data_IF_009182939701
#
_entry.id   IF_009182939701
#
_cell.length_a   1.000
_cell.length_b   1.000
_cell.length_c   1.000
_cell.angle_alpha   90.00
_cell.angle_beta   90.00
_cell.angle_gamma   90.00
#
_symmetry.space_group_name_H-M   'P 1'
#
loop_
_entity.id
_entity.type
_entity.pdbx_description
1 polymer ?
#
# COMPACT_ATOMS: atom_id res chain seq x y z
N UNK A 1 0.98 7.03 3.21
CA UNK A 1 1.82 6.39 2.33
C UNK A 1 2.21 4.88 3.11
N UNK A 2 2.83 4.15 1.85
CA UNK A 2 3.79 2.81 2.23
C UNK A 2 4.59 2.79 2.65
N UNK A 3 4.76 2.42 3.88
CA UNK A 3 5.88 2.13 4.82
C UNK A 3 7.26 1.85 4.02
N UNK A 4 8.37 2.47 3.98
CA UNK A 4 9.64 1.68 2.99
C UNK A 4 9.89 0.79 4.35
N UNK A 5 11.30 -0.30 3.85
CA UNK A 5 11.60 -1.40 4.83
C UNK A 5 12.13 -0.71 5.70
N UNK A 6 12.93 0.58 5.63
CA UNK A 6 13.74 1.33 6.70
C UNK A 6 12.69 1.87 7.53
N UNK A 7 11.65 2.03 7.49
CA UNK A 7 11.03 2.78 8.01
C UNK A 7 10.05 1.56 9.07
N UNK A 8 9.58 0.41 8.47
CA UNK A 8 9.39 -0.71 9.19
C UNK A 8 10.09 -1.10 10.05
N UNK A 9 11.74 -1.37 9.55
CA UNK A 9 12.32 -1.62 10.64
C UNK A 9 12.83 -0.76 12.07
N UNK A 10 12.54 1.28 12.08
CA UNK A 10 12.60 1.60 12.95
C UNK A 10 11.32 1.72 13.41
N UNK A 11 9.78 1.47 13.47
CA UNK A 11 8.63 1.67 13.87
C UNK A 11 8.39 0.56 14.41
N UNK A 12 9.24 -0.84 14.44
CA UNK A 12 9.06 -1.89 15.10
C UNK A 12 9.92 -2.05 16.25
N UNK A 13 11.41 -1.39 15.77
CA UNK A 13 12.51 -0.92 16.99
C UNK A 13 11.30 -0.02 18.31
N UNK A 14 10.44 0.96 17.50
CA UNK A 14 10.41 2.33 18.49
C UNK A 14 9.04 1.28 19.48
N UNK A 15 8.32 0.72 18.79
CA UNK A 15 6.91 0.02 19.32
C UNK A 15 7.34 -0.96 20.50
N UNK A 16 8.88 -1.65 20.32
CA UNK A 16 9.14 -2.56 21.08
C UNK A 16 9.65 -1.69 22.45
N UNK A 17 10.44 -0.55 21.92
CA UNK A 17 11.23 0.26 22.82
C UNK A 17 9.79 1.12 23.52
N UNK A 18 8.68 1.32 23.13
CA UNK A 18 7.49 1.96 23.66
C UNK A 18 7.05 0.60 24.57
N UNK A 19 6.24 -0.32 24.00
CA UNK A 19 5.83 -1.67 24.87
C UNK A 19 6.59 -1.70 26.48
N UNK A 20 8.39 -1.68 25.96
CA UNK A 20 9.19 -2.07 27.62
C UNK A 20 8.96 -0.55 28.08
N UNK A 21 8.80 0.37 27.88
CA UNK A 21 8.23 1.97 28.47
C UNK A 21 7.45 2.01 29.49
N UNK A 22 6.52 1.63 28.62
CA UNK A 22 4.93 1.51 29.23
C UNK A 22 4.82 0.09 30.24
N UNK A 23 5.70 -0.96 30.21
CA UNK A 23 5.56 -2.05 31.20
C UNK A 23 6.69 -1.14 32.60
N UNK A 24 7.38 0.00 32.04
CA UNK A 24 8.72 -0.11 32.90
C UNK A 24 7.90 1.06 34.28
N UNK A 25 6.86 1.57 33.34
CA UNK A 25 6.21 2.87 33.81
C UNK A 25 4.94 2.20 34.92
N UNK A 26 3.97 1.22 34.52
CA UNK A 26 3.55 0.20 35.41
C UNK A 26 3.95 -0.27 36.79
N UNK A 27 5.38 -0.45 36.60
CA UNK A 27 6.33 -1.21 36.93
C UNK A 27 6.25 -0.50 38.59
N UNK A 28 7.04 0.76 37.87
CA UNK A 28 7.18 2.08 38.68
C UNK A 28 6.49 2.08 40.14
N UNK A 29 7.46 2.19 40.81
CA UNK A 29 6.66 2.48 42.42
C UNK A 29 7.59 4.37 43.01
N UNK A 30 8.50 4.83 42.22
CA UNK A 30 8.79 5.85 42.00
C UNK A 30 8.10 6.91 41.27
N UNK A 31 7.54 8.13 41.67
CA UNK A 31 6.93 9.25 41.04
C UNK A 31 8.04 9.72 40.29
N UNK A 32 9.43 10.04 40.31
CA UNK A 32 10.55 10.55 39.67
C UNK A 32 11.20 9.50 38.37
N UNK A 33 10.41 8.27 38.39
CA UNK A 33 10.47 7.04 37.49
C UNK A 33 9.66 7.01 36.79
N UNK A 34 8.70 7.38 37.13
CA UNK A 34 7.43 7.28 36.06
C UNK A 34 7.21 8.48 35.13
N UNK A 35 7.93 9.97 35.80
CA UNK A 35 7.88 11.45 35.32
C UNK A 35 8.56 11.53 34.12
N UNK A 36 10.37 10.59 34.20
CA UNK A 36 10.77 10.24 33.07
C UNK A 36 10.45 9.07 31.84
N UNK A 37 10.38 8.17 32.36
CA UNK A 37 9.56 7.32 31.58
C UNK A 37 8.05 7.93 30.73
N UNK A 38 7.21 8.71 31.35
CA UNK A 38 6.50 9.52 30.75
C UNK A 38 6.88 10.33 29.99
N UNK A 39 7.82 11.27 29.85
CA UNK A 39 8.66 11.80 29.03
C UNK A 39 9.39 11.18 28.01
N UNK A 40 9.79 10.33 28.40
CA UNK A 40 10.83 8.97 27.24
C UNK A 40 8.98 8.47 25.75
N UNK A 41 8.50 8.04 26.55
CA UNK A 41 6.98 7.56 26.27
C UNK A 41 6.32 8.71 25.10
N UNK A 42 6.27 10.02 25.96
CA UNK A 42 5.91 10.91 24.78
C UNK A 42 6.89 11.11 23.81
N UNK A 43 8.03 11.47 23.59
CA UNK A 43 9.02 11.51 22.73
C UNK A 43 8.99 10.33 21.77
N UNK A 44 9.07 9.02 22.02
CA UNK A 44 8.97 7.92 21.33
C UNK A 44 7.37 7.94 20.34
N UNK A 45 5.89 8.56 21.02
CA UNK A 45 5.35 8.63 20.61
C UNK A 45 5.18 9.33 19.47
N UNK A 46 5.92 11.16 19.87
CA UNK A 46 6.12 11.81 18.63
C UNK A 46 6.61 11.24 17.27
N UNK A 47 8.00 10.54 17.58
CA UNK A 47 9.02 9.97 16.33
C UNK A 47 8.21 9.15 15.63
N UNK A 48 7.35 8.16 16.07
CA UNK A 48 6.21 7.29 15.58
C UNK A 48 5.64 8.19 14.75
N UNK A 49 4.85 9.31 15.28
CA UNK A 49 3.74 10.18 14.54
C UNK A 49 4.80 10.44 13.19
N UNK A 50 5.83 11.05 13.53
CA UNK A 50 7.06 11.42 12.51
C UNK A 50 6.60 10.62 11.40
N UNK A 51 7.09 9.33 11.68
CA UNK A 51 7.31 8.10 10.94
C UNK A 51 6.22 7.54 10.49
N UNK A 52 5.16 7.38 11.04
CA UNK A 52 3.72 6.95 10.66
C UNK A 52 2.75 7.91 11.11
N UNK A 53 2.30 8.90 10.27
CA UNK A 53 1.39 9.82 11.05
C UNK A 53 -0.19 9.44 11.08
N UNK A 54 0.00 7.71 10.26
CA UNK A 54 -1.44 7.41 10.48
C UNK A 54 -1.83 6.58 11.96
N UNK A 55 -0.36 6.56 12.36
CA UNK A 55 -0.32 5.21 13.61
C UNK A 55 0.23 4.10 13.26
N UNK A 56 0.80 3.22 14.39
CA UNK A 56 1.51 1.91 13.92
C UNK A 56 0.64 0.64 13.53
N UNK A 57 1.01 0.02 12.54
CA UNK A 57 -0.06 -0.77 11.35
C UNK A 57 0.03 -2.13 12.71
N UNK A 58 -0.95 -2.85 12.87
CA UNK A 58 -1.29 -3.91 13.77
C UNK A 58 -0.52 -4.71 13.45
N UNK A 59 -0.75 -4.83 12.48
CA UNK A 59 0.45 -6.36 11.47
C UNK A 59 1.38 -6.08 11.30
N UNK A 60 2.49 -4.95 11.33
CA UNK A 60 3.79 -4.95 11.49
C UNK A 60 5.12 -5.52 12.02
N UNK A 61 4.09 -6.34 13.22
CA UNK A 61 5.40 -7.05 13.81
C UNK A 61 5.11 -8.74 12.56
N UNK A 62 3.99 -8.98 12.06
CA UNK A 62 3.97 -9.76 11.34
C UNK A 62 4.12 -9.25 9.63
N UNK A 63 4.31 -8.62 9.43
CA UNK A 63 4.79 -8.08 8.24
C UNK A 63 6.74 -8.20 8.24
N UNK A 64 7.16 -8.26 9.48
CA UNK A 64 8.44 -7.98 9.61
C UNK A 64 8.65 -9.57 9.76
N UNK A 65 7.76 -10.46 9.95
CA UNK A 65 8.64 -11.97 10.22
C UNK A 65 8.42 -12.17 8.81
N UNK A 66 7.14 -11.86 7.93
CA UNK A 66 7.15 -12.35 6.55
C UNK A 66 8.23 -11.78 5.71
N UNK A 67 8.66 -10.68 5.93
CA UNK A 67 10.01 -10.17 5.22
C UNK A 67 11.66 -11.34 5.43
N UNK A 68 11.59 -11.65 6.63
CA UNK A 68 12.61 -12.57 7.31
C UNK A 68 12.28 -13.74 6.66
N UNK A 69 10.93 -14.64 6.98
CA UNK A 69 11.24 -15.51 6.43
C UNK A 69 11.26 -15.35 4.97
N UNK A 70 10.75 -14.58 4.55
CA UNK A 70 10.73 -14.51 2.76
C UNK A 70 12.70 -14.34 2.32
N UNK A 71 13.26 -13.64 3.42
CA UNK A 71 15.04 -14.10 2.91
C UNK A 71 15.33 -15.01 3.57
N UNK A 72 14.71 -15.68 4.25
CA UNK A 72 15.29 -17.39 4.52
C UNK A 72 14.96 -18.38 3.66
N UNK A 73 13.35 -18.16 2.98
CA UNK A 73 12.78 -19.21 2.14
C UNK A 73 11.85 -18.38 0.92
N UNK A 74 12.32 -18.20 0.03
CA UNK A 74 11.68 -17.31 -1.08
C UNK A 74 10.56 -18.13 -1.40
N UNK A 75 10.08 -19.47 -0.93
CA UNK A 75 8.91 -20.16 -1.82
C UNK A 75 8.10 -20.44 -0.44
N UNK A 76 8.01 -20.37 0.25
CA UNK A 76 7.41 -20.73 1.10
C UNK A 76 6.12 -19.88 1.81
N UNK A 77 6.52 -18.28 1.18
CA UNK A 77 5.25 -17.38 1.65
C UNK A 77 4.05 -17.50 0.75
N UNK A 78 3.20 -17.07 1.22
CA UNK A 78 2.28 -17.06 0.37
C UNK A 78 2.15 -15.52 0.28
N UNK A 79 1.63 -15.22 -1.54
CA UNK A 79 1.70 -13.66 -1.64
C UNK A 79 2.87 -12.86 -1.04
N UNK A 80 4.09 -13.35 -2.07
CA UNK A 80 5.06 -12.98 -1.99
C UNK A 80 5.71 -11.87 -2.09
N UNK A 81 4.93 -10.84 -2.56
CA UNK A 81 5.34 -9.32 -2.98
C UNK A 81 4.25 -8.84 -2.03
N UNK A 82 2.79 -8.94 -1.64
CA UNK A 82 2.16 -8.52 -1.14
C UNK A 82 2.28 -8.51 0.50
N UNK A 83 3.53 -9.40 0.91
CA UNK A 83 3.07 -10.27 2.22
C UNK A 83 4.08 -9.30 2.82
N UNK A 84 5.46 -8.24 2.40
CA UNK A 84 6.57 -7.23 2.66
C UNK A 84 6.27 -6.13 3.16
N UNK A 85 4.64 -5.97 2.96
CA UNK A 85 3.84 -4.75 2.97
C UNK A 85 3.22 -4.47 4.43
N UNK A 86 2.76 -3.71 5.33
CA UNK A 86 2.12 -3.37 6.72
C UNK A 86 0.59 -3.15 5.73
N UNK A 87 -0.13 -3.48 6.30
CA UNK A 87 -1.82 -3.15 6.22
C UNK A 87 -1.77 -1.32 6.73
N UNK A 88 -1.93 -0.23 6.04
CA UNK A 88 -2.01 1.14 6.28
C UNK A 88 -3.39 1.18 6.36
N UNK A 89 -3.68 2.12 7.73
CA UNK A 89 -4.98 2.91 7.51
C UNK A 89 -5.26 3.55 6.10
N UNK A 90 -6.33 3.45 5.49
CA UNK A 90 -6.37 4.77 4.59
C UNK A 90 -7.07 6.41 5.13
N UNK A 91 -7.12 6.72 6.09
CA UNK A 91 -7.25 7.58 7.13
C UNK A 91 -7.56 7.26 8.83
N UNK A 92 -7.21 7.98 9.55
CA UNK A 92 -6.93 7.64 11.10
C UNK A 92 -8.06 7.12 11.32
N UNK A 93 -8.88 7.48 11.05
CA UNK A 93 -10.97 7.25 11.58
C UNK A 93 -11.62 5.56 10.52
N UNK A 94 -10.68 5.12 9.94
CA UNK A 94 -10.93 3.84 9.30
C UNK A 94 -10.83 2.64 10.05
N UNK A 95 -11.91 2.35 10.15
CA UNK A 95 -11.85 0.62 10.90
C UNK A 95 -12.15 -0.47 10.32
N UNK A 96 -12.46 -0.03 9.00
CA UNK A 96 -13.07 -1.33 7.54
C UNK A 96 -11.38 -2.07 7.62
N UNK A 97 -11.51 -2.87 7.89
CA UNK A 97 -9.99 -3.88 7.18
C UNK A 97 -10.06 -4.16 6.17
N UNK A 98 -10.74 -4.08 5.22
CA UNK A 98 -11.09 -4.43 3.80
C UNK A 98 -10.75 -3.37 3.35
N UNK A 99 -11.21 -2.25 3.58
CA UNK A 99 -11.08 -0.75 2.91
C UNK A 99 -9.12 -0.32 2.81
N UNK A 100 -8.97 -1.12 4.01
CA UNK A 100 -7.62 -0.02 4.79
C UNK A 100 -6.54 -0.84 4.02
N UNK A 101 -7.26 -2.57 3.46
CA UNK A 101 -6.21 -3.57 3.17
C UNK A 101 -6.12 -3.32 1.50
N UNK A 102 -7.28 -2.94 1.00
CA UNK A 102 -7.39 -1.97 -0.63
C UNK A 102 -6.58 -1.24 -0.80
N UNK A 103 -6.48 0.03 0.08
CA UNK A 103 -6.12 1.22 -0.16
C UNK A 103 -4.66 1.36 -0.01
N UNK A 104 -4.06 0.26 0.86
CA UNK A 104 -2.92 -0.09 1.27
C UNK A 104 -2.25 -0.74 -0.40
N UNK A 105 -3.12 -1.63 -0.74
CA UNK A 105 -2.53 -2.00 -2.38
C UNK A 105 -2.57 -1.27 -3.56
N UNK A 106 -3.79 -0.10 -3.40
CA UNK A 106 -3.41 1.33 -4.55
C UNK A 106 -2.56 1.80 -4.53
N UNK A 107 -2.54 2.33 -2.94
CA UNK A 107 -0.82 3.39 -2.84
C UNK A 107 0.42 2.48 -3.24
N UNK A 108 0.49 1.35 -3.05
CA UNK A 108 1.55 0.46 -3.15
C UNK A 108 2.10 0.91 -4.59
N UNK A 109 0.58 0.56 -5.38
CA UNK A 109 0.34 0.29 -6.95
C UNK A 109 1.16 2.06 -7.64
N UNK A 110 0.58 2.48 -6.85
CA UNK A 110 0.53 3.88 -7.15
C UNK A 110 1.75 4.39 -6.94
N UNK A 111 2.09 4.26 -6.58
CA UNK A 111 3.97 4.79 -5.62
C UNK A 111 4.87 4.00 -6.71
N UNK A 112 4.82 2.69 -6.51
CA UNK A 112 6.13 1.44 -7.02
C UNK A 112 5.65 1.01 -8.15
N UNK A 113 4.63 0.93 -8.83
CA UNK A 113 4.52 0.27 -9.85
C UNK A 113 4.46 0.91 -11.63
N UNK A 114 3.25 2.01 -10.95
CA UNK A 114 2.60 2.65 -11.70
C UNK A 114 3.85 3.90 -12.27
N UNK A 115 4.86 4.19 -11.96
CA UNK A 115 5.78 5.43 -12.45
C UNK A 115 6.32 4.32 -13.61
N UNK A 116 6.72 2.98 -14.04
CA UNK A 116 7.35 2.35 -14.79
C UNK A 116 6.72 2.21 -16.01
N UNK A 117 5.61 2.58 -16.33
CA UNK A 117 4.19 2.73 -17.74
C UNK A 117 4.37 3.98 -17.68
N UNK A 118 5.18 5.30 -17.59
CA UNK A 118 5.22 6.04 -18.16
C UNK A 118 6.31 6.19 -19.16
N UNK A 119 6.33 6.97 -20.03
CA UNK A 119 7.04 7.11 -21.13
C UNK A 119 8.69 7.49 -21.24
N UNK A 120 8.74 8.08 -19.79
CA UNK A 120 10.59 8.37 -19.25
C UNK A 120 11.29 6.86 -19.13
N UNK A 121 10.03 5.44 -18.93
CA UNK A 121 10.83 4.75 -18.55
C UNK A 121 10.65 3.43 -19.22
N UNK A 122 9.48 2.87 -20.11
CA UNK A 122 8.67 2.16 -20.93
C UNK A 122 8.22 2.74 -22.05
N UNK A 123 8.66 2.56 -23.28
CA UNK A 123 8.27 3.05 -24.63
C UNK A 123 7.76 2.05 -25.25
N UNK A 124 6.04 2.10 -24.89
CA UNK A 124 5.91 1.13 -25.84
C UNK A 124 5.21 1.26 -27.54
N UNK A 125 5.10 0.55 -28.23
CA UNK A 125 4.11 0.56 -29.16
C UNK A 125 3.28 1.33 -29.40
N UNK A 126 2.65 1.71 -30.64
CA UNK A 126 1.78 2.85 -30.41
C UNK A 126 0.29 1.99 -29.59
N UNK A 127 -0.07 0.22 -30.04
CA UNK A 127 -1.38 0.11 -29.82
C UNK A 127 -1.05 -0.47 -28.15
N UNK A 128 -0.26 -0.76 -27.98
CA UNK A 128 0.30 -0.96 -26.23
C UNK A 128 0.26 0.58 -25.71
N UNK A 129 0.51 1.23 -25.96
CA UNK A 129 0.67 2.81 -25.14
C UNK A 129 -1.23 3.20 -25.29
N UNK A 130 -1.84 3.22 -26.29
CA UNK A 130 -3.25 3.20 -26.12
C UNK A 130 -4.08 2.49 -25.22
N UNK A 131 -3.75 0.83 -24.65
CA UNK A 131 -3.89 0.44 -23.95
C UNK A 131 -3.57 0.55 -22.08
N UNK A 132 -2.34 1.17 -22.08
CA UNK A 132 -1.74 1.91 -20.95
C UNK A 132 -2.84 3.06 -20.80
N UNK A 133 -2.61 3.63 -21.02
CA UNK A 133 -3.40 4.96 -21.26
C UNK A 133 -4.27 4.79 -20.62
N UNK A 134 -5.01 3.61 -21.30
CA UNK A 134 -6.67 3.28 -20.65
C UNK A 134 -7.05 2.81 -19.25
N UNK A 135 -5.36 2.13 -19.00
CA UNK A 135 -5.72 1.52 -17.69
C UNK A 135 -5.12 2.22 -16.68
N UNK A 136 -4.23 3.57 -17.03
CA UNK A 136 -3.79 4.63 -16.16
C UNK A 136 -5.14 5.33 -16.04
N UNK A 137 -6.04 5.26 -16.88
CA UNK A 137 -7.26 5.92 -16.82
C UNK A 137 -8.04 5.45 -15.80
N UNK A 138 -8.54 4.47 -15.55
CA UNK A 138 -8.90 3.49 -14.75
C UNK A 138 -8.27 4.02 -13.21
N UNK A 139 -6.95 3.74 -13.32
CA UNK A 139 -6.56 4.52 -11.62
C UNK A 139 -5.99 5.70 -11.29
N UNK A 140 -6.19 6.87 -12.09
CA UNK A 140 -7.01 8.04 -11.89
C UNK A 140 -8.23 8.07 -11.48
N UNK A 141 -9.34 7.56 -12.11
CA UNK A 141 -10.60 7.44 -11.24
C UNK A 141 -10.84 6.76 -9.73
N UNK A 142 -9.82 5.24 -9.69
CA UNK A 142 -9.79 5.13 -8.86
C UNK A 142 -9.34 5.57 -7.45
N UNK A 143 -8.48 6.54 -7.39
CA UNK A 143 -7.69 7.42 -6.93
C UNK A 143 -8.64 8.66 -6.22
N UNK A 144 -8.84 9.45 -7.49
CA UNK A 144 -10.39 10.02 -6.89
C UNK A 144 -11.63 9.49 -6.24
N UNK A 145 -11.86 8.17 -6.38
CA UNK A 145 -12.66 7.44 -5.27
C UNK A 145 -12.42 7.14 -4.39
N UNK A 146 -11.06 6.51 -3.92
CA UNK A 146 -10.43 6.89 -2.92
C UNK A 146 -10.14 8.14 -2.57
N UNK A 147 -10.17 9.41 -2.64
CA UNK A 147 -10.03 10.37 -1.41
C UNK A 147 -11.57 10.65 -1.12
N UNK A 148 -12.72 10.69 -1.76
CA UNK A 148 -13.87 11.31 -1.76
C UNK A 148 -14.23 10.30 -0.51
N UNK A 149 -13.84 8.77 -0.42
CA UNK A 149 -14.07 8.01 0.57
C UNK A 149 -13.27 8.63 2.13
N UNK A 150 -12.31 8.56 1.73
CA UNK A 150 -11.02 8.90 3.06
C UNK A 150 -12.19 10.85 3.46
N UNK A 151 -12.80 11.39 2.55
CA UNK A 151 -13.11 12.66 3.18
C UNK A 151 -14.96 12.30 4.12
N UNK A 152 -15.28 11.03 2.89
CA UNK A 152 -16.12 11.22 3.72
C UNK A 152 -16.60 10.40 5.10
N UNK A 153 -15.46 9.38 5.53
CA UNK A 153 -15.16 8.60 6.49
C UNK A 153 -14.72 9.41 7.67
N UNK A 154 -14.05 10.53 7.32
CA UNK A 154 -13.32 12.01 8.53
C UNK A 154 -14.60 12.72 8.95
N UNK A 155 -15.67 13.20 7.69
CA UNK A 155 -16.51 13.78 8.18
C UNK A 155 -17.46 13.02 8.78
N UNK A 156 -17.50 11.86 8.40
CA UNK A 156 -18.38 10.78 9.79
C UNK A 156 -18.29 10.61 11.01
N UNK A 157 -16.92 10.51 11.28
CA UNK A 157 -16.28 10.81 12.79
C UNK A 157 -16.05 12.21 13.38
N UNK A 158 -16.33 13.24 12.36
CA UNK A 158 -16.35 14.59 13.04
C UNK A 158 -17.47 14.78 13.09
N UNK A 159 -18.83 14.43 12.38
CA UNK A 159 -20.18 14.91 12.40
C UNK A 159 -21.03 14.58 14.30
N UNK A 160 -21.24 16.03 14.53
CA UNK A 160 -22.20 15.81 16.46
C UNK A 160 -23.61 14.86 16.22
N UNK A 161 -23.96 16.00 15.02
CA UNK A 161 -25.69 15.88 15.40
C UNK A 161 -25.63 14.86 14.24
N UNK A 162 -27.16 13.73 15.15
CA UNK A 162 -27.79 11.99 14.81
C UNK A 162 -27.78 12.14 13.22
N UNK A 163 -28.64 12.68 12.63
CA UNK A 163 -29.34 12.98 11.30
C UNK A 163 -28.45 13.19 10.46
N UNK A 164 -27.79 14.15 10.61
CA UNK A 164 -26.02 14.06 9.19
C UNK A 164 -25.03 12.89 9.71
N UNK A 165 -25.16 12.47 10.70
CA UNK A 165 -24.56 11.12 11.27
C UNK A 165 -25.14 9.78 9.87
N UNK A 166 -26.45 9.55 10.36
CA UNK A 166 -27.29 8.71 9.71
C UNK A 166 -26.48 9.05 8.06
N UNK A 167 -27.02 10.23 7.58
CA UNK A 167 -27.18 10.40 6.13
C UNK A 167 -25.49 9.66 5.35
N UNK A 168 -24.43 10.36 6.27
CA UNK A 168 -22.51 10.28 6.13
C UNK A 168 -22.55 8.62 6.46
N UNK A 169 -23.47 7.70 7.26
CA UNK A 169 -23.30 6.81 7.66
C UNK A 169 -23.43 5.57 6.07
N UNK A 170 -24.75 6.10 5.53
CA UNK A 170 -24.96 5.44 4.47
C UNK A 170 -24.65 5.72 3.42
N UNK A 171 -23.82 7.21 3.39
CA UNK A 171 -23.12 7.62 1.99
C UNK A 171 -21.78 7.09 2.01
N UNK A 172 -20.85 6.94 3.26
CA UNK A 172 -19.81 5.77 3.24
C UNK A 172 -20.34 4.67 3.20
N UNK A 173 -20.84 3.87 3.20
CA UNK A 173 -21.65 2.21 2.91
C UNK A 173 -21.23 2.17 1.60
N UNK A 174 -22.53 3.26 0.79
CA UNK A 174 -22.42 3.02 -0.52
C UNK A 174 -20.82 3.41 -1.18
N UNK A 175 -20.11 4.43 -0.41
CA UNK A 175 -18.50 4.58 -1.41
C UNK A 175 -17.73 3.64 -1.06
N UNK A 176 -17.60 3.01 0.15
CA UNK A 176 -16.98 1.76 0.48
C UNK A 176 -17.19 0.97 -0.82
N UNK A 177 -18.76 0.21 -1.33
CA UNK A 177 -18.91 -1.03 -2.01
C UNK A 177 -18.29 -0.39 -3.30
N UNK A 178 -18.78 0.64 -3.62
CA UNK A 178 -18.10 1.26 -5.25
C UNK A 178 -17.04 0.84 -4.94
N UNK A 179 -15.74 1.98 -4.03
CA UNK A 179 -14.38 1.73 -3.79
C UNK A 179 -14.02 0.22 -4.37
N UNK A 180 -14.21 -0.13 -3.37
CA UNK A 180 -14.43 -1.96 -3.53
C UNK A 180 -14.43 -2.42 -4.61
N UNK A 181 -15.54 -2.66 -5.58
CA UNK A 181 -15.75 -3.63 -7.05
C UNK A 181 -14.96 -2.31 -7.66
N UNK A 182 -14.59 -0.92 -8.33
CA UNK A 182 -14.01 -0.46 -8.75
C UNK A 182 -12.20 -0.85 -8.70
N UNK A 183 -11.90 -1.16 -7.29
CA UNK A 183 -10.36 -1.56 -7.26
C UNK A 183 -10.40 -3.13 -7.45
N UNK A 184 -11.19 -3.89 -7.41
CA UNK A 184 -11.13 -5.04 -8.09
C UNK A 184 -11.44 -4.53 -9.71
N UNK A 185 -12.25 -3.86 -10.33
CA UNK A 185 -11.67 -4.11 -11.87
C UNK A 185 -10.96 -3.02 -12.54
N UNK A 186 -10.35 -1.84 -11.75
CA UNK A 186 -9.03 -1.30 -11.95
C UNK A 186 -8.12 -2.94 -12.10
N UNK A 187 -7.71 -3.63 -11.19
CA UNK A 187 -6.61 -4.24 -10.89
C UNK A 187 -6.69 -5.73 -12.09
N UNK A 188 -8.36 -6.12 -12.07
CA UNK A 188 -8.20 -6.54 -13.61
C UNK A 188 -8.10 -6.44 -14.59
N UNK A 189 -8.15 -5.10 -14.96
CA UNK A 189 -7.73 -4.22 -16.14
C UNK A 189 -6.27 -4.31 -16.13
N UNK A 190 -5.64 -3.99 -15.02
CA UNK A 190 -4.15 -4.29 -15.47
C UNK A 190 -3.66 -5.36 -15.23
N UNK A 191 -4.35 -6.50 -14.71
CA UNK A 191 -3.94 -7.95 -14.59
C UNK A 191 -3.73 -8.35 -16.25
N UNK A 192 -4.85 -8.16 -16.82
CA UNK A 192 -5.28 -8.14 -18.66
C UNK A 192 -4.50 -7.66 -19.35
N UNK A 193 -3.82 -6.05 -19.16
CA UNK A 193 -2.80 -5.26 -19.73
C UNK A 193 -1.75 -5.88 -19.71
N UNK A 194 -1.10 -6.66 -18.48
CA UNK A 194 0.11 -6.52 -18.02
C UNK A 194 -0.06 -8.25 -18.37
N UNK A 195 -0.59 -9.21 -18.65
CA UNK A 195 -0.23 -10.65 -18.91
C UNK A 195 -0.17 -10.10 -20.65
N UNK A 196 -1.26 -9.54 -21.21
CA UNK A 196 -0.53 -9.28 -22.61
C UNK A 196 0.33 -8.62 -23.39
N UNK A 197 1.33 -7.94 -22.76
CA UNK A 197 2.20 -7.14 -22.88
C UNK A 197 3.52 -8.43 -22.42
N UNK A 198 3.26 -8.97 -21.11
CA UNK A 198 4.12 -9.92 -21.47
C UNK A 198 4.47 -11.20 -22.14
N UNK A 199 3.10 -11.36 -22.32
CA UNK A 199 2.99 -12.16 -23.66
C UNK A 199 3.16 -12.31 -24.85
N UNK A 200 3.41 -11.08 -24.99
CA UNK A 200 3.88 -10.42 -26.56
C UNK A 200 5.20 -10.45 -26.59
N UNK A 201 5.94 -9.95 -25.63
CA UNK A 201 7.25 -9.92 -25.41
C UNK A 201 7.68 -11.57 -25.32
N UNK A 202 7.26 -11.91 -24.84
CA UNK A 202 8.05 -13.93 -24.88
C UNK A 202 7.65 -14.54 -26.00
N UNK A 203 6.33 -14.11 -27.20
CA UNK A 203 6.71 -14.52 -28.45
C UNK A 203 7.60 -14.30 -29.24
N UNK A 204 8.10 -13.35 -28.59
CA UNK A 204 9.12 -12.41 -29.51
C UNK A 204 8.78 -11.08 -30.35
N UNK A 205 7.66 -10.69 -30.27
CA UNK A 205 7.36 -9.41 -30.92
C UNK A 205 7.40 -8.08 -29.95
N UNK A 206 7.78 -7.26 -31.13
CA UNK A 206 8.52 -5.76 -30.32
C UNK A 206 7.41 -4.97 -29.80
N UNK A 207 6.83 -4.71 -28.83
CA UNK A 207 6.19 -4.28 -27.52
C UNK A 207 6.83 -3.08 -27.59
N UNK A 208 7.97 -2.95 -26.56
CA UNK A 208 8.74 -2.03 -26.13
C UNK A 208 10.33 -2.11 -26.82
N UNK A 209 10.26 -0.70 -27.33
CA UNK A 209 11.21 -0.18 -27.98
C UNK A 209 12.75 -0.10 -26.86
N UNK A 210 12.89 -0.25 -26.03
CA UNK A 210 13.89 0.21 -24.85
C UNK A 210 14.22 -1.24 -23.89
N UNK A 211 13.28 -2.29 -24.31
CA UNK A 211 13.53 -2.93 -23.53
C UNK A 211 14.78 -4.22 -22.35
N UNK A 212 15.60 -3.12 -23.43
CA UNK A 212 17.38 -3.95 -22.77
C UNK A 212 17.48 -2.69 -21.70
N UNK A 213 17.00 -1.04 -21.77
CA UNK A 213 17.59 -0.42 -20.91
C UNK A 213 17.10 -0.84 -19.55
N UNK A 214 17.96 -0.28 -18.15
CA UNK A 214 17.32 -0.73 -16.68
C UNK A 214 16.29 0.23 -16.70
N UNK A 215 15.80 0.08 -15.71
CA UNK A 215 14.79 0.90 -14.90
C UNK A 215 15.43 2.44 -14.34
N UNK A 216 15.45 3.35 -14.09
CA UNK A 216 15.80 4.67 -13.75
C UNK A 216 15.25 5.46 -13.04
N UNK A 217 15.06 5.90 -11.96
CA UNK A 217 14.26 6.60 -11.34
C UNK A 217 14.82 8.06 -11.29
N UNK A 218 14.01 8.99 -11.12
CA UNK A 218 14.65 10.41 -11.10
C UNK A 218 14.25 10.65 -9.44
N UNK A 219 15.14 10.52 -8.75
CA UNK A 219 14.83 11.07 -7.27
C UNK A 219 14.14 12.82 -6.93
N UNK A 220 14.54 13.56 -7.79
CA UNK A 220 14.17 14.39 -7.42
C UNK A 220 12.35 14.85 -8.15
N UNK A 221 12.06 13.88 -8.94
CA UNK A 221 10.34 13.79 -9.47
C UNK A 221 9.82 12.34 -8.63
N UNK A 222 10.63 11.27 -8.73
CA UNK A 222 9.67 10.48 -8.49
C UNK A 222 10.63 9.71 -6.95
N UNK A 223 9.42 9.46 -6.41
CA UNK A 223 9.53 8.41 -4.77
C UNK A 223 9.26 7.41 -5.06
N UNK A 224 9.47 6.07 -6.28
CA UNK A 224 9.38 5.22 -6.28
C UNK A 224 10.52 4.77 -6.29
N UNK A 225 11.18 3.33 -5.75
CA UNK A 225 12.78 2.65 -5.31
C UNK A 225 12.61 1.41 -5.76
N UNK A 226 11.51 0.82 -5.44
CA UNK A 226 11.34 -0.98 -5.84
C UNK A 226 12.18 -1.83 -7.12
N UNK A 227 11.78 -0.77 -8.20
CA UNK A 227 12.28 -1.41 -9.75
C UNK A 227 13.53 -0.89 -9.73
N UNK A 228 14.38 0.13 -8.85
CA UNK A 228 15.46 0.74 -9.30
C UNK A 228 16.32 -0.01 -10.16
N UNK A 229 16.91 -0.39 -10.92
CA UNK A 229 17.99 -0.68 -11.69
C UNK A 229 17.71 -2.37 -12.02
N UNK A 230 16.70 -2.44 -12.14
CA UNK A 230 16.13 -3.91 -12.84
C UNK A 230 15.80 -3.56 -14.42
N UNK A 231 16.00 -4.91 -14.98
CA UNK A 231 15.38 -4.40 -16.75
C UNK A 231 13.94 -4.46 -16.70
N UNK A 232 13.65 -3.63 -17.66
CA UNK A 232 12.02 -3.47 -17.89
C UNK A 232 11.14 -4.82 -17.75
N UNK A 233 11.86 -6.20 -18.09
CA UNK A 233 11.08 -7.27 -18.41
C UNK A 233 10.77 -7.77 -16.87
N UNK A 234 11.84 -7.55 -15.84
CA UNK A 234 11.74 -8.16 -14.49
C UNK A 234 10.62 -7.05 -14.05
N UNK A 235 10.93 -5.48 -14.18
CA UNK A 235 10.01 -4.99 -13.45
C UNK A 235 8.23 -4.82 -13.63
N UNK A 236 7.97 -5.50 -14.99
CA UNK A 236 6.54 -5.97 -15.82
C UNK A 236 6.66 -7.33 -15.01
N UNK A 237 6.96 -8.48 -15.27
CA UNK A 237 7.12 -9.31 -14.44
C UNK A 237 6.54 -9.50 -12.82
N UNK A 238 7.70 -8.63 -11.82
CA UNK A 238 6.91 -8.21 -10.88
C UNK A 238 6.13 -7.23 -10.53
N UNK A 239 5.46 -6.39 -11.35
CA UNK A 239 4.50 -5.60 -11.35
C UNK A 239 2.78 -6.87 -11.75
N UNK A 240 3.10 -7.79 -12.73
CA UNK A 240 2.23 -8.84 -12.77
C UNK A 240 2.05 -9.20 -11.93
N UNK A 241 3.25 -9.86 -11.01
CA UNK A 241 2.78 -10.95 -9.63
C UNK A 241 2.34 -10.32 -8.63
N UNK A 242 2.23 -8.69 -8.48
CA UNK A 242 1.77 -7.44 -7.25
C UNK A 242 0.43 -7.80 -8.19
N UNK A 243 -0.12 -7.85 -8.66
CA UNK A 243 -1.35 -7.25 -9.66
C UNK A 243 -2.17 -8.99 -9.57
N UNK A 244 -1.67 -9.80 -9.60
CA UNK A 244 -2.30 -11.66 -9.64
C UNK A 244 -2.02 -11.49 -8.25
N UNK A 245 -1.32 -11.39 -7.48
CA UNK A 245 -1.55 -11.63 -5.82
C UNK A 245 -2.81 -10.40 -5.25
N UNK A 246 -3.10 -9.56 -6.27
CA UNK A 246 -3.60 -8.38 -5.53
C UNK A 246 -5.25 -8.58 -5.85
N UNK A 247 -5.44 -9.08 -6.90
CA UNK A 247 -6.63 -9.73 -7.54
C UNK A 247 -7.25 -11.18 -6.94
N UNK A 248 -6.06 -11.84 -6.28
CA UNK A 248 -6.75 -13.23 -5.57
C UNK A 248 -6.97 -12.57 -4.22
N UNK A 249 -6.67 -11.57 -3.54
CA UNK A 249 -6.61 -11.61 -1.81
C UNK A 249 -8.28 -10.50 -2.03
N UNK A 250 -7.97 -9.53 -3.24
CA UNK A 250 -9.82 -8.99 -3.02
C UNK A 250 -10.79 -9.88 -3.63
N UNK A 251 -10.28 -11.17 -3.96
CA UNK A 251 -11.60 -12.19 -4.80
C UNK A 251 -11.84 -12.77 -3.37
N UNK A 252 -11.00 -13.04 -2.39
CA UNK A 252 -11.58 -13.97 -1.26
C UNK A 252 -12.51 -13.21 -0.61
N UNK A 253 -14.27 -13.67 -0.33
CA UNK A 253 -14.96 -12.60 0.32
C UNK A 253 -14.02 -13.11 1.92
N UNK A 254 -13.59 -11.77 2.35
CA UNK A 254 -14.35 -12.07 3.69
C UNK A 254 -15.44 -12.22 4.44
N UNK A 255 -16.20 -13.51 3.88
CA UNK A 255 -17.05 -13.98 4.63
C UNK A 255 -16.30 -15.12 5.98
N UNK A 256 -15.38 -14.64 7.13
CA UNK A 256 -15.86 -15.58 8.25
C UNK A 256 -16.39 -14.37 9.36
N UNK A 257 -17.82 -15.12 9.11
CA UNK A 257 -18.75 -15.21 10.28
C UNK A 257 -18.39 -14.55 11.53
#
# INVERSE_FOLDING_TARGET
MPLSQDDIQELTRLQKMLKNLERIEKGAKNDLQKERVAFDIERYRRRIQEVSPEGIPENLEQTMQNVKMRAADPDNVKHKVISQYPVMKITPNSNDTEINQIGTLINIMDLEYIPILGDAHIKFDYSHATERDTVLKYMENLRRNMKILIETIEEYSAADKQEFREQLSRMKNKQSRIFIAESFETLSKFQEFLKSVNHEIREGNNVIMNLEEPIKFNTRFEKATMLEGKSIMEGLREFQQFVDEACELIKLPSFRT
#
